data_IF_606533051084
#
_entry.id   IF_606533051084
#
_cell.length_a   1.000
_cell.length_b   1.000
_cell.length_c   1.000
_cell.angle_alpha   90.00
_cell.angle_beta   90.00
_cell.angle_gamma   90.00
#
_symmetry.space_group_name_H-M   'P 1'
#
loop_
_entity.id
_entity.type
_entity.pdbx_description
1 polymer ?
#
# COMPACT_ATOMS: atom_id res chain seq x y z
N UNK A 1 -9.07 -4.37 11.89
CA UNK A 1 -7.79 -4.43 11.11
C UNK A 1 -8.03 -4.60 9.96
N UNK A 2 -7.26 -4.05 8.62
CA UNK A 2 -7.84 -3.71 7.56
C UNK A 2 -9.05 -2.64 6.80
N UNK A 3 -8.60 -1.68 7.73
CA UNK A 3 -9.94 -0.77 7.74
C UNK A 3 -10.39 -0.44 6.08
N UNK A 4 -9.45 -0.49 5.16
CA UNK A 4 -9.47 0.08 3.87
C UNK A 4 -9.07 1.74 3.27
N UNK A 5 -9.20 2.10 2.51
CA UNK A 5 -8.75 3.73 2.40
C UNK A 5 -8.68 3.94 1.12
N UNK A 6 -8.93 5.48 0.63
CA UNK A 6 -9.23 6.01 -0.43
C UNK A 6 -8.44 6.18 -1.46
N UNK A 7 -8.21 5.77 -2.57
CA UNK A 7 -7.03 5.44 -3.41
C UNK A 7 -7.34 6.85 -4.89
N UNK A 8 -6.26 7.27 -4.70
CA UNK A 8 -6.30 8.24 -6.02
C UNK A 8 -5.46 8.12 -7.82
N UNK A 9 -5.48 7.48 -8.33
CA UNK A 9 -4.32 7.65 -9.52
C UNK A 9 -4.09 8.40 -9.89
N UNK A 10 -3.23 9.25 -10.50
CA UNK A 10 -2.55 9.63 -10.89
C UNK A 10 -1.89 10.07 -12.18
N UNK A 11 -2.15 10.76 -13.68
CA UNK A 11 -1.24 10.29 -14.72
C UNK A 11 -0.69 11.80 -14.96
N UNK A 12 0.45 12.04 -15.09
CA UNK A 12 1.04 13.22 -15.50
C UNK A 12 1.29 14.17 -14.52
N UNK A 13 0.68 14.08 -13.01
CA UNK A 13 0.53 14.57 -11.62
C UNK A 13 -0.74 15.10 -11.60
N UNK A 14 -1.69 14.99 -13.10
CA UNK A 14 -3.32 15.00 -12.69
C UNK A 14 -3.90 13.75 -11.95
N UNK A 15 -4.99 13.95 -11.38
CA UNK A 15 -6.03 13.03 -10.95
C UNK A 15 -6.66 12.54 -12.20
N UNK A 16 -6.83 10.62 -12.20
CA UNK A 16 -7.36 10.69 -13.37
C UNK A 16 -8.78 9.76 -13.00
N UNK A 17 -8.35 9.22 -11.56
CA UNK A 17 -9.95 8.13 -11.18
C UNK A 17 -9.63 8.22 -9.44
N UNK A 18 -10.72 8.26 -8.69
CA UNK A 18 -10.89 8.00 -7.20
C UNK A 18 -11.53 7.19 -6.73
N UNK A 19 -11.55 6.14 -6.08
CA UNK A 19 -11.99 4.89 -5.20
C UNK A 19 -11.79 4.95 -4.23
N UNK A 20 -12.38 3.79 -3.49
CA UNK A 20 -12.23 3.28 -2.10
C UNK A 20 -12.40 1.67 -1.96
N UNK A 21 -10.90 1.24 -1.32
CA UNK A 21 -10.34 -0.01 -1.19
C UNK A 21 -10.89 -0.33 0.15
N UNK A 22 -12.33 -1.25 0.17
CA UNK A 22 -12.93 -1.80 1.36
C UNK A 22 -12.39 -2.15 2.38
N UNK A 23 -10.96 -3.08 2.16
CA UNK A 23 -10.11 -3.74 3.09
C UNK A 23 -8.54 -4.09 2.61
N UNK A 24 -7.74 -3.29 3.23
CA UNK A 24 -6.46 -3.64 3.43
C UNK A 24 -5.77 -4.65 3.84
N UNK A 25 -4.62 -5.28 3.24
CA UNK A 25 -4.08 -6.33 3.90
C UNK A 25 -3.30 -6.00 5.18
N UNK A 26 -3.87 -6.42 6.50
CA UNK A 26 -3.51 -6.05 7.80
C UNK A 26 -2.09 -6.33 8.62
N UNK A 27 -1.65 -7.10 7.87
CA UNK A 27 -0.65 -7.66 8.91
C UNK A 27 0.70 -8.09 7.78
N UNK A 28 0.60 -8.80 6.96
CA UNK A 28 1.99 -9.34 6.28
C UNK A 28 1.23 -9.36 4.67
N UNK A 29 2.47 -9.40 3.84
CA UNK A 29 1.70 -9.07 2.51
C UNK A 29 2.77 -10.60 1.71
N UNK A 30 3.67 -11.24 2.07
CA UNK A 30 3.93 -12.30 1.89
C UNK A 30 5.11 -12.65 2.48
N UNK A 31 5.85 -14.58 2.64
CA UNK A 31 6.34 -14.60 3.31
C UNK A 31 7.77 -15.00 2.11
N UNK A 32 7.28 -15.25 0.81
CA UNK A 32 8.31 -15.58 0.02
C UNK A 32 7.96 -14.99 -1.51
N UNK A 33 6.64 -14.77 -1.55
CA UNK A 33 7.00 -13.10 -3.19
C UNK A 33 7.73 -12.08 -2.63
N UNK A 34 8.26 -11.53 -3.82
CA UNK A 34 9.45 -10.50 -3.95
C UNK A 34 8.38 -9.26 -4.51
N UNK A 35 8.85 -8.11 -4.43
CA UNK A 35 8.58 -7.07 -4.83
C UNK A 35 8.87 -6.53 -6.42
N UNK A 36 8.21 -7.65 -6.96
CA UNK A 36 8.53 -7.49 -8.69
C UNK A 36 8.01 -6.22 -9.32
N UNK A 37 9.32 -6.16 -10.54
CA UNK A 37 8.77 -4.98 -11.48
C UNK A 37 8.99 -5.11 -12.81
N UNK A 38 7.87 -5.06 -12.87
CA UNK A 38 7.67 -5.50 -14.85
C UNK A 38 7.40 -6.45 -15.04
N UNK A 39 7.25 -7.37 -14.29
CA UNK A 39 6.46 -8.74 -14.38
C UNK A 39 5.78 -9.25 -13.24
N UNK A 40 5.12 -10.10 -13.15
CA UNK A 40 4.81 -10.74 -11.61
C UNK A 40 5.67 -12.53 -11.84
N UNK A 41 6.46 -13.01 -11.00
CA UNK A 41 6.88 -14.08 -10.90
C UNK A 41 6.16 -15.24 -10.06
N UNK A 42 5.09 -15.06 -9.33
CA UNK A 42 4.51 -15.86 -8.42
C UNK A 42 3.28 -15.36 -9.12
N UNK A 43 2.58 -15.57 -8.00
CA UNK A 43 0.67 -15.51 -8.38
C UNK A 43 0.42 -14.08 -8.65
N UNK A 44 -0.67 -13.68 -10.03
CA UNK A 44 -0.56 -12.64 -10.72
C UNK A 44 -1.80 -11.77 -9.62
N UNK A 45 -1.39 -10.71 -10.02
CA UNK A 45 -2.57 -9.69 -9.39
C UNK A 45 -3.26 -9.26 -9.57
N UNK A 46 -3.66 -9.55 -11.08
CA UNK A 46 -4.84 -9.57 -11.84
C UNK A 46 -5.48 -11.02 -12.06
N UNK A 47 -6.90 -11.31 -12.09
CA UNK A 47 -7.27 -11.60 -13.03
C UNK A 47 -7.22 -12.13 -14.47
N UNK A 48 -6.54 -10.80 -15.04
CA UNK A 48 -6.66 -10.27 -16.60
C UNK A 48 -5.20 -10.83 -16.96
N UNK A 49 -4.41 -11.62 -16.14
CA UNK A 49 -3.43 -12.14 -16.65
C UNK A 49 -3.09 -13.25 -15.80
N UNK A 50 -2.38 -14.40 -16.65
CA UNK A 50 -1.99 -15.52 -16.03
C UNK A 50 -0.51 -15.72 -15.06
N UNK A 51 0.09 -16.96 -14.57
CA UNK A 51 1.40 -16.76 -13.73
C UNK A 51 2.88 -16.53 -14.63
N UNK A 52 2.59 -16.70 -15.82
CA UNK A 52 3.54 -16.48 -17.29
C UNK A 52 3.03 -15.38 -18.22
N UNK A 53 4.01 -15.06 -19.14
CA UNK A 53 3.93 -14.17 -20.46
C UNK A 53 3.24 -12.78 -19.88
N UNK A 54 3.47 -12.48 -18.57
CA UNK A 54 3.15 -10.92 -18.21
C UNK A 54 4.24 -9.52 -17.86
N UNK A 55 5.27 -10.20 -18.76
CA UNK A 55 6.27 -9.52 -18.96
C UNK A 55 5.71 -8.20 -20.01
N UNK A 56 5.97 -6.68 -18.68
CA UNK A 56 5.88 -5.01 -19.59
C UNK A 56 6.68 -5.56 -20.79
N UNK A 57 6.12 -5.07 -22.09
CA UNK A 57 7.07 -4.56 -23.35
C UNK A 57 7.53 -3.69 -22.86
N UNK A 58 7.48 -2.88 -22.27
CA UNK A 58 8.44 -0.68 -22.68
C UNK A 58 9.22 -1.17 -21.18
N UNK A 59 9.49 -0.03 -21.55
CA UNK A 59 10.36 0.77 -20.56
C UNK A 59 10.19 1.13 -19.19
N UNK A 60 10.53 0.93 -18.27
CA UNK A 60 10.59 1.24 -16.69
C UNK A 60 11.62 1.77 -16.21
N UNK A 61 11.60 3.30 -16.41
CA UNK A 61 12.58 4.01 -15.77
C UNK A 61 13.21 4.24 -14.70
N UNK A 62 12.15 4.38 -13.51
CA UNK A 62 12.71 4.30 -12.05
C UNK A 62 10.70 3.45 -11.40
N UNK A 63 11.07 3.31 -9.89
CA UNK A 63 9.93 2.51 -9.48
C UNK A 63 10.35 3.58 -8.04
N UNK A 64 9.30 4.58 -7.13
CA UNK A 64 9.26 5.09 -6.55
C UNK A 64 8.36 4.61 -5.00
N UNK A 65 8.40 4.24 -4.06
CA UNK A 65 7.60 4.18 -3.38
C UNK A 65 7.86 4.83 -2.17
N UNK A 66 7.14 5.86 -1.87
CA UNK A 66 7.38 6.97 -0.23
C UNK A 66 6.30 6.29 0.50
N UNK A 67 6.75 5.60 1.78
CA UNK A 67 6.09 5.32 2.57
C UNK A 67 6.01 7.03 3.32
N UNK A 68 4.29 7.24 3.83
CA UNK A 68 3.89 8.28 4.44
C UNK A 68 5.32 8.64 5.57
N UNK A 69 4.74 10.09 6.15
CA UNK A 69 5.53 9.64 7.76
C UNK A 69 5.09 8.54 8.55
N UNK A 70 5.95 7.97 9.44
CA UNK A 70 6.25 7.11 9.70
C UNK A 70 4.76 7.04 11.32
N UNK A 71 3.67 7.86 11.16
CA UNK A 71 2.92 7.99 12.25
C UNK A 71 1.88 6.73 12.62
N UNK A 72 2.65 6.45 13.35
CA UNK A 72 1.57 5.67 14.48
C UNK A 72 0.69 6.08 15.29
N UNK A 73 0.17 7.41 14.74
CA UNK A 73 -0.75 7.94 15.69
C UNK A 73 -2.00 7.43 15.50
N UNK A 74 -2.36 6.50 14.78
CA UNK A 74 -3.40 5.80 14.19
C UNK A 74 -3.43 4.72 15.07
N UNK A 75 -2.42 4.58 16.29
CA UNK A 75 -2.43 3.51 17.29
C UNK A 75 -2.76 3.83 18.39
N UNK A 76 -2.69 5.03 18.58
CA UNK A 76 -2.47 5.67 20.17
C UNK A 76 -3.41 6.86 19.70
N UNK A 77 -4.44 6.15 20.99
CA UNK A 77 -6.09 6.93 21.06
C UNK A 77 -5.75 8.51 21.47
N UNK A 78 -6.43 9.74 21.39
CA UNK A 78 -6.49 10.57 21.85
C UNK A 78 -6.69 10.11 23.17
N UNK A 79 -7.44 9.52 24.23
CA UNK A 79 -7.60 9.42 25.34
C UNK A 79 -5.93 8.63 25.74
N UNK A 80 -5.71 7.46 25.05
CA UNK A 80 -4.03 6.64 25.55
C UNK A 80 -3.09 8.13 25.32
N UNK A 81 -3.07 9.25 24.66
CA UNK A 81 -2.26 10.58 24.68
C UNK A 81 -2.47 11.01 25.94
N UNK A 82 -3.94 11.17 26.31
CA UNK A 82 -4.01 12.22 27.50
C UNK A 82 -3.72 11.49 28.59
N UNK A 83 -3.82 10.30 29.00
CA UNK A 83 -3.69 9.76 29.82
C UNK A 83 -1.92 9.25 30.02
N UNK A 84 -1.34 9.47 28.79
CA UNK A 84 0.87 9.59 29.29
C UNK A 84 0.75 10.83 29.92
N UNK A 85 0.18 11.89 29.02
CA UNK A 85 0.47 13.28 29.37
C UNK A 85 0.15 13.75 30.80
N UNK A 86 -0.83 12.98 31.21
CA UNK A 86 -1.26 13.41 32.65
C UNK A 86 -0.97 12.31 33.92
N UNK A 87 0.07 11.22 33.43
CA UNK A 87 1.00 9.97 34.25
C UNK A 87 2.18 11.23 34.42
N UNK A 88 2.39 11.63 35.75
CA UNK A 88 3.70 12.24 36.03
C UNK A 88 4.26 11.23 37.21
N UNK A 89 5.73 10.94 36.97
CA UNK A 89 6.06 10.08 38.38
C UNK A 89 5.94 10.76 39.44
#
# INVERSE_FOLDING_TARGET
MGRGGDVTLFYDGKAVGQGRVERTQPMAFSADEACDVGCDTGSPASPDYGPTGNAFSGTIAWVQIDLGADSHDHLITAEDRFNIAMAKQ
#
